data_IF_494737413943
#
_entry.id   IF_494737413943
#
_cell.length_a   1.000
_cell.length_b   1.000
_cell.length_c   1.000
_cell.angle_alpha   90.00
_cell.angle_beta   90.00
_cell.angle_gamma   90.00
#
_symmetry.space_group_name_H-M   'P 1'
#
loop_
_entity.id
_entity.type
_entity.pdbx_description
1 polymer ?
#
# COMPACT_ATOMS: atom_id res chain seq x y z
N UNK A 1 -13.69 -18.70 14.13
CA UNK A 1 -13.75 -17.60 12.67
C UNK A 1 -13.69 -16.96 12.21
N UNK A 2 -12.51 -16.53 11.16
CA UNK A 2 -12.47 -15.13 10.96
C UNK A 2 -13.43 -14.81 9.73
N UNK A 3 -14.36 -14.34 9.15
CA UNK A 3 -15.21 -13.89 8.34
C UNK A 3 -14.87 -14.18 6.75
N UNK A 4 -15.43 -14.32 5.87
CA UNK A 4 -14.41 -14.04 4.87
C UNK A 4 -14.16 -12.87 4.31
N UNK A 5 -14.90 -11.71 4.81
CA UNK A 5 -14.64 -10.13 4.42
C UNK A 5 -13.27 -10.31 5.05
N UNK A 6 -13.13 -10.02 6.10
CA UNK A 6 -11.72 -9.89 7.00
C UNK A 6 -9.83 -10.97 6.29
N UNK A 7 -10.41 -12.00 5.89
CA UNK A 7 -9.58 -12.42 5.12
C UNK A 7 -9.07 -11.51 4.08
N UNK A 8 -10.32 -11.75 3.29
CA UNK A 8 -9.79 -10.51 1.84
C UNK A 8 -9.49 -9.25 2.10
N UNK A 9 -9.57 -8.72 3.01
CA UNK A 9 -9.06 -7.78 3.13
C UNK A 9 -7.65 -7.89 3.65
N UNK A 10 -7.33 -8.52 4.61
CA UNK A 10 -6.44 -9.01 5.26
C UNK A 10 -4.88 -9.24 3.71
N UNK A 11 -5.68 -9.88 3.45
CA UNK A 11 -5.19 -10.88 1.73
C UNK A 11 -4.37 -9.14 1.37
N UNK A 12 -5.17 -8.38 0.85
CA UNK A 12 -5.81 -6.89 -0.30
C UNK A 12 -4.63 -6.37 0.34
N UNK A 13 -4.57 -5.95 1.73
CA UNK A 13 -3.83 -4.72 2.17
C UNK A 13 -2.42 -5.11 2.59
N UNK A 14 -2.20 -6.69 2.88
CA UNK A 14 -0.95 -7.08 2.75
C UNK A 14 -0.17 -6.91 1.77
N UNK A 15 -0.82 -7.59 0.46
CA UNK A 15 -0.71 -7.27 -1.28
C UNK A 15 -0.45 -6.19 -1.58
N UNK A 16 -0.64 -5.18 -0.88
CA UNK A 16 -0.49 -3.37 -1.08
C UNK A 16 0.93 -3.16 -0.42
N UNK A 17 0.42 -2.99 0.63
CA UNK A 17 2.26 -2.82 1.79
C UNK A 17 3.23 -3.46 1.06
N UNK A 18 3.28 -5.11 0.84
CA UNK A 18 4.55 -5.17 -0.15
C UNK A 18 4.79 -4.92 -1.16
N UNK A 19 3.68 -4.77 -2.16
CA UNK A 19 3.78 -3.79 -3.45
C UNK A 19 4.71 -2.54 -2.97
N UNK A 20 4.05 -2.06 -1.90
CA UNK A 20 4.38 -0.53 -1.81
C UNK A 20 5.90 -0.54 -1.33
N UNK A 21 6.17 -1.63 -0.41
CA UNK A 21 7.83 -1.67 0.53
C UNK A 21 8.57 -1.96 -0.39
N UNK A 22 8.10 -3.48 -1.67
CA UNK A 22 9.24 -3.48 -2.51
C UNK A 22 9.64 -2.46 -3.64
N UNK A 23 8.26 -1.56 -4.10
CA UNK A 23 8.43 -0.18 -5.37
C UNK A 23 9.45 -0.08 -4.77
N UNK A 24 9.02 0.79 -3.12
CA UNK A 24 10.46 2.24 -2.85
C UNK A 24 11.39 1.93 -1.98
N UNK A 25 11.56 0.20 -1.84
CA UNK A 25 12.60 -0.25 -1.62
C UNK A 25 13.73 -0.27 -3.31
N UNK A 26 12.84 -0.72 -3.97
CA UNK A 26 13.61 -0.73 -5.17
C UNK A 26 14.08 0.45 -5.96
N UNK A 27 13.21 1.41 -5.76
CA UNK A 27 13.34 3.07 -5.91
C UNK A 27 14.60 3.71 -5.32
N UNK A 28 14.69 3.17 -3.74
CA UNK A 28 15.96 3.98 -3.06
C UNK A 28 17.05 2.68 -3.24
N UNK A 29 17.62 1.72 -3.75
CA UNK A 29 18.66 1.43 -4.03
C UNK A 29 18.97 1.64 -5.60
N UNK A 30 17.93 1.84 -6.54
CA UNK A 30 18.26 2.47 -7.66
C UNK A 30 18.74 4.00 -7.50
N UNK A 31 18.15 4.70 -7.18
CA UNK A 31 18.75 6.27 -6.77
C UNK A 31 20.13 6.19 -6.01
N UNK A 32 20.46 5.15 -5.27
CA UNK A 32 22.16 4.90 -4.70
C UNK A 32 23.02 4.72 -5.97
N UNK A 33 22.38 3.88 -7.00
CA UNK A 33 23.47 4.22 -7.63
C UNK A 33 24.54 5.16 -8.16
N UNK A 34 25.77 4.72 -8.62
CA UNK A 34 26.25 6.62 -9.30
C UNK A 34 26.18 6.49 -10.70
N UNK A 35 25.42 5.80 -11.44
CA UNK A 35 24.77 5.93 -12.77
C UNK A 35 24.08 4.95 -13.21
N UNK A 36 22.73 5.34 -13.75
CA UNK A 36 21.58 4.01 -14.31
C UNK A 36 21.70 4.28 -15.66
N UNK A 37 21.38 2.95 -15.96
CA UNK A 37 21.14 2.82 -17.69
C UNK A 37 19.50 3.87 -17.73
N UNK A 38 19.57 3.78 -18.78
CA UNK A 38 18.06 4.56 -19.76
C UNK A 38 16.58 3.63 -19.04
N UNK A 39 17.00 2.11 -18.94
CA UNK A 39 16.19 1.06 -18.36
C UNK A 39 16.17 1.18 -16.96
N UNK A 40 17.21 1.31 -16.18
CA UNK A 40 16.81 1.36 -15.04
C UNK A 40 16.12 2.60 -14.37
N UNK A 41 16.35 3.67 -15.27
CA UNK A 41 15.57 5.02 -15.10
C UNK A 41 14.56 5.01 -15.12
N UNK A 42 13.69 4.25 -15.86
CA UNK A 42 12.38 4.03 -16.24
C UNK A 42 11.73 3.19 -15.01
N UNK A 43 12.16 2.02 -14.45
CA UNK A 43 12.32 0.92 -13.69
C UNK A 43 12.07 2.21 -12.19
N UNK A 44 12.96 2.81 -12.05
CA UNK A 44 13.46 3.86 -11.31
C UNK A 44 11.91 4.62 -10.73
N UNK A 45 11.66 5.41 -11.74
CA UNK A 45 10.20 6.26 -12.27
C UNK A 45 8.85 5.77 -12.22
N UNK A 46 9.25 4.06 -12.77
CA UNK A 46 7.49 3.53 -12.56
C UNK A 46 7.98 2.90 -10.54
N UNK A 47 8.99 2.36 -10.20
CA UNK A 47 9.10 2.21 -8.97
C UNK A 47 8.20 3.20 -8.08
N UNK A 48 8.81 4.42 -8.31
CA UNK A 48 8.64 5.50 -7.50
C UNK A 48 7.40 6.06 -7.15
N UNK A 49 6.51 5.82 -8.76
CA UNK A 49 5.14 6.07 -8.94
C UNK A 49 4.35 4.70 -7.88
N UNK A 50 4.85 4.09 -8.32
CA UNK A 50 4.57 2.77 -7.43
C UNK A 50 4.16 3.07 -6.01
N UNK A 51 5.08 3.51 -5.39
CA UNK A 51 5.39 3.74 -4.17
C UNK A 51 4.56 4.58 -3.81
N UNK A 52 4.53 5.94 -4.23
CA UNK A 52 3.51 7.68 -4.20
C UNK A 52 2.43 6.38 -3.98
N UNK A 53 1.77 5.63 -5.51
CA UNK A 53 0.67 5.63 -5.08
C UNK A 53 0.06 4.32 -4.22
N UNK A 54 0.92 3.59 -3.86
CA UNK A 54 1.26 2.38 -2.63
C UNK A 54 0.69 3.39 -1.37
N UNK A 55 1.20 4.14 -0.99
CA UNK A 55 0.88 4.68 0.34
C UNK A 55 -0.30 5.13 0.44
N UNK A 56 -0.94 6.10 -0.94
CA UNK A 56 -1.65 6.69 -0.89
C UNK A 56 -3.14 5.05 -0.66
N UNK A 57 -2.85 4.67 -1.12
CA UNK A 57 -3.90 3.17 -1.17
C UNK A 57 -4.22 2.53 0.58
N UNK A 58 -2.78 2.28 1.06
CA UNK A 58 -2.81 2.32 2.57
C UNK A 58 -3.27 3.06 3.11
N UNK A 59 -3.39 4.15 3.12
CA UNK A 59 -4.04 4.92 3.71
C UNK A 59 -5.59 5.16 3.47
N UNK A 60 -5.78 4.93 2.45
CA UNK A 60 -7.62 4.55 1.66
C UNK A 60 -8.08 3.75 2.35
N UNK A 61 -7.48 2.58 2.67
CA UNK A 61 -7.97 1.23 3.21
C UNK A 61 -7.99 1.15 4.54
N UNK A 62 -6.45 2.06 5.25
CA UNK A 62 -7.11 1.93 6.37
C UNK A 62 -7.74 2.81 7.47
N UNK A 63 -8.38 4.15 6.21
CA UNK A 63 -9.03 4.91 6.82
C UNK A 63 -10.74 4.40 6.49
N UNK A 64 -11.04 3.48 5.14
CA UNK A 64 -12.22 2.89 5.59
C UNK A 64 -12.43 1.99 6.26
N UNK A 65 -11.73 1.32 6.84
CA UNK A 65 -11.77 0.45 7.81
C UNK A 65 -11.98 1.14 9.43
N UNK A 66 -11.08 2.54 9.80
CA UNK A 66 -11.92 3.00 10.71
C UNK A 66 -13.03 3.54 10.61
N UNK A 67 -13.23 3.92 9.49
CA UNK A 67 -15.07 4.34 9.38
C UNK A 67 -15.30 3.23 9.09
N UNK A 68 -15.56 2.12 9.26
CA UNK A 68 -16.51 1.02 9.22
C UNK A 68 -16.51 0.88 10.67
N UNK A 69 -15.55 0.49 11.57
CA UNK A 69 -15.76 0.53 12.91
C UNK A 69 -16.06 1.62 13.71
N UNK A 70 -16.07 2.75 13.50
CA UNK A 70 -17.11 4.12 14.16
C UNK A 70 -18.38 3.54 13.82
N UNK A 71 -18.88 3.53 12.42
CA UNK A 71 -20.34 3.57 12.42
C UNK A 71 -21.27 2.34 12.63
N UNK A 72 -19.84 0.97 13.27
CA UNK A 72 -20.14 -0.07 13.78
C UNK A 72 -20.81 0.43 15.31
N UNK A 73 -19.64 1.15 15.90
CA UNK A 73 -19.72 1.44 17.13
C UNK A 73 -21.25 2.60 17.53
N UNK A 74 -21.60 3.06 16.92
CA UNK A 74 -22.58 4.03 16.86
C UNK A 74 -24.15 3.38 16.57
N UNK A 75 -23.71 2.48 16.26
CA UNK A 75 -24.94 1.61 15.62
C UNK A 75 -25.22 0.42 17.16
N UNK A 76 -23.98 0.37 17.92
CA UNK A 76 -24.64 -0.71 19.03
C UNK A 76 -24.68 0.35 19.95
N UNK A 77 -24.68 1.52 20.32
CA UNK A 77 -24.66 2.73 21.58
C UNK A 77 -26.06 3.40 21.03
N UNK A 78 -26.64 3.72 19.98
CA UNK A 78 -27.97 4.33 19.60
C UNK A 78 -28.93 3.23 19.90
#
# INVERSE_FOLDING_TARGET
MKTPKVLAFQLVFSTVVSLTILSGGTSLWLASQPKLSEYQVRVLENSTATWQTGVGAIFGLLGSKATDLLETEEQENG
#
